data_IF_594260461105
#
_entry.id   IF_594260461105
#
_cell.length_a   1.000
_cell.length_b   1.000
_cell.length_c   1.000
_cell.angle_alpha   90.00
_cell.angle_beta   90.00
_cell.angle_gamma   90.00
#
_symmetry.space_group_name_H-M   'P 1'
#
loop_
_entity.id
_entity.type
_entity.pdbx_description
1 polymer ?
#
# COMPACT_ATOMS: atom_id res chain seq x y z
N UNK A 1 -14.49 -2.45 6.28
CA UNK A 1 -14.59 -2.61 4.92
C UNK A 1 -14.21 -4.38 5.16
N UNK A 2 -14.55 -5.82 5.08
CA UNK A 2 -14.16 -7.51 5.06
C UNK A 2 -13.53 -6.87 3.83
N UNK A 3 -12.74 -7.71 3.88
CA UNK A 3 -11.86 -8.72 2.77
C UNK A 3 -13.08 -8.52 1.75
N UNK A 4 -13.84 -9.70 2.15
CA UNK A 4 -15.23 -10.08 1.36
C UNK A 4 -15.58 -9.19 0.17
N UNK A 5 -15.89 -8.02 0.96
CA UNK A 5 -16.75 -6.39 0.14
C UNK A 5 -15.38 -6.00 -0.96
N UNK A 6 -13.80 -5.94 -0.86
CA UNK A 6 -12.98 -5.40 -1.38
C UNK A 6 -12.91 -6.83 -2.57
N UNK A 7 -12.93 -8.28 -2.57
CA UNK A 7 -12.84 -9.49 -2.95
C UNK A 7 -14.06 -9.31 -4.62
N UNK A 8 -15.08 -8.89 -4.08
CA UNK A 8 -16.22 -8.61 -5.12
C UNK A 8 -16.49 -7.40 -5.59
N UNK A 9 -15.67 -6.28 -5.00
CA UNK A 9 -15.56 -5.35 -6.24
C UNK A 9 -14.46 -5.45 -7.35
N UNK A 10 -13.76 -6.52 -7.01
CA UNK A 10 -12.20 -7.03 -7.89
C UNK A 10 -13.32 -7.94 -9.16
N UNK A 11 -13.80 -8.60 -8.58
CA UNK A 11 -14.45 -9.46 -9.39
C UNK A 11 -15.32 -8.76 -9.88
N UNK A 12 -16.01 -7.52 -9.80
CA UNK A 12 -17.39 -7.05 -10.77
C UNK A 12 -16.23 -5.76 -11.49
N UNK A 13 -14.49 -5.83 -11.53
CA UNK A 13 -14.19 -5.34 -11.99
C UNK A 13 -13.41 -6.18 -13.62
N UNK A 14 -13.77 -7.44 -13.70
CA UNK A 14 -13.10 -8.73 -14.43
C UNK A 14 -11.93 -9.20 -13.65
N UNK A 15 -12.00 -9.14 -12.39
CA UNK A 15 -10.59 -9.85 -12.06
C UNK A 15 -11.31 -11.14 -10.85
N UNK A 16 -10.62 -12.20 -11.68
CA UNK A 16 -11.19 -13.91 -10.95
C UNK A 16 -10.07 -13.59 -9.72
N UNK A 17 -10.21 -14.52 -8.60
CA UNK A 17 -9.40 -15.13 -8.00
C UNK A 17 -8.22 -15.77 -7.91
N UNK A 18 -7.78 -15.93 -8.92
CA UNK A 18 -5.93 -16.48 -9.34
C UNK A 18 -5.05 -15.62 -9.34
N UNK A 19 -5.98 -14.44 -10.86
CA UNK A 19 -5.45 -13.25 -10.91
C UNK A 19 -4.71 -12.45 -10.11
N UNK A 20 -5.92 -11.85 -9.39
CA UNK A 20 -5.81 -10.98 -7.64
C UNK A 20 -6.82 -11.18 -6.26
N UNK A 21 -6.40 -11.26 -5.46
CA UNK A 21 -7.31 -11.06 -4.04
C UNK A 21 -6.82 -9.26 -3.40
N UNK A 22 -7.95 -8.86 -2.72
CA UNK A 22 -7.77 -7.86 -2.37
C UNK A 22 -5.85 -7.78 -1.03
N UNK A 23 -5.45 -8.98 -0.71
CA UNK A 23 -3.97 -9.07 0.16
C UNK A 23 -3.34 -9.23 -0.91
N UNK A 24 -3.31 -9.70 -1.99
CA UNK A 24 -2.29 -9.65 -3.11
C UNK A 24 -1.91 -8.24 -3.63
N UNK A 25 -2.82 -7.74 -3.55
CA UNK A 25 -2.79 -6.41 -4.23
C UNK A 25 -2.39 -5.52 -3.28
N UNK A 26 -2.34 -5.64 -1.87
CA UNK A 26 -1.44 -5.22 -0.81
C UNK A 26 -0.13 -5.49 -0.84
N UNK A 27 0.02 -6.86 -1.04
CA UNK A 27 1.64 -7.43 -0.86
C UNK A 27 2.16 -6.97 -1.95
N UNK A 28 1.57 -6.62 -3.11
CA UNK A 28 1.93 -6.09 -4.69
C UNK A 28 2.57 -4.21 -4.77
N UNK A 29 1.61 -3.29 -4.03
CA UNK A 29 1.96 -2.29 -3.79
C UNK A 29 3.04 -1.78 -2.56
N UNK A 30 3.22 -3.12 -1.36
CA UNK A 30 4.24 -2.88 -0.78
C UNK A 30 5.60 -2.38 -1.18
N UNK A 31 5.66 -4.09 -2.35
CA UNK A 31 7.05 -4.24 -2.84
C UNK A 31 6.79 -2.83 -3.73
N UNK A 32 6.47 -2.26 -4.43
CA UNK A 32 6.42 -1.77 -5.63
C UNK A 32 6.85 -0.16 -4.81
N UNK A 33 6.21 0.21 -3.61
CA UNK A 33 6.57 1.35 -2.72
C UNK A 33 7.91 1.21 -2.40
N UNK A 34 8.30 0.32 -2.40
CA UNK A 34 9.61 -0.62 -1.42
C UNK A 34 10.99 0.07 -2.54
N UNK A 35 10.92 -1.48 -3.52
CA UNK A 35 12.12 -1.28 -4.56
C UNK A 35 11.42 -0.04 -5.82
N UNK A 36 10.61 -0.23 -5.76
CA UNK A 36 10.59 0.56 -7.96
C UNK A 36 10.40 2.34 -6.88
N UNK A 37 9.64 2.45 -5.57
CA UNK A 37 9.24 4.10 -5.45
C UNK A 37 10.26 4.61 -4.67
N UNK A 38 10.89 3.75 -3.87
CA UNK A 38 12.42 3.70 -2.59
C UNK A 38 11.51 4.38 -1.49
N UNK A 39 10.36 4.52 -1.05
CA UNK A 39 9.79 4.64 -0.19
C UNK A 39 10.44 4.15 1.44
N UNK A 40 10.73 4.77 2.44
CA UNK A 40 11.54 3.80 3.71
C UNK A 40 10.08 2.72 3.83
N UNK A 41 10.38 1.73 4.50
CA UNK A 41 9.71 0.68 4.90
C UNK A 41 8.58 1.09 6.21
N UNK A 42 9.28 1.86 7.08
CA UNK A 42 8.37 2.33 8.03
C UNK A 42 7.19 2.96 7.46
N UNK A 43 7.14 3.70 6.57
CA UNK A 43 6.33 4.81 6.12
C UNK A 43 5.24 3.65 5.38
N UNK A 44 5.55 2.32 4.83
CA UNK A 44 4.78 1.49 4.02
C UNK A 44 3.88 1.17 5.20
N UNK A 45 4.61 0.04 6.08
CA UNK A 45 3.94 -0.72 7.12
C UNK A 45 2.95 0.84 7.54
N UNK A 46 3.17 2.17 8.07
CA UNK A 46 2.24 3.10 8.42
C UNK A 46 1.35 3.00 8.00
N UNK A 47 1.19 3.16 6.54
CA UNK A 47 -0.03 3.18 5.25
C UNK A 47 -0.87 1.89 5.47
N UNK A 48 -0.19 0.93 5.47
CA UNK A 48 -0.74 -0.82 5.74
C UNK A 48 -1.51 -0.81 6.71
N UNK A 49 -1.82 0.28 7.84
CA UNK A 49 -1.74 -0.06 8.85
C UNK A 49 -1.61 -1.09 10.09
N UNK A 50 -0.05 -1.71 9.59
CA UNK A 50 0.33 -2.81 10.15
C UNK A 50 1.42 -2.29 11.22
N UNK A 51 1.43 -2.97 12.54
CA UNK A 51 2.38 -2.55 13.87
C UNK A 51 3.60 -2.41 13.45
N UNK A 52 4.14 -0.94 12.91
CA UNK A 52 5.75 -1.39 13.10
C UNK A 52 6.79 -1.49 14.27
N UNK A 53 7.15 -2.46 13.63
CA UNK A 53 8.82 -2.61 15.06
C UNK A 53 9.55 -1.51 15.46
N UNK A 54 9.45 -1.04 16.72
CA UNK A 54 10.31 0.10 17.38
C UNK A 54 10.68 -0.75 18.75
N UNK A 55 12.37 -0.68 18.65
CA UNK A 55 13.26 -1.78 19.23
C UNK A 55 13.20 -0.57 20.89
N UNK A 56 12.71 0.28 20.65
CA UNK A 56 12.37 1.04 22.11
C UNK A 56 10.73 1.36 22.52
N UNK A 57 9.81 0.33 22.43
CA UNK A 57 8.57 0.05 21.93
C UNK A 57 7.70 1.04 21.35
N UNK A 58 6.24 0.57 21.27
CA UNK A 58 5.31 2.02 21.25
C UNK A 58 4.76 3.29 21.60
N UNK A 59 5.55 2.76 23.17
CA UNK A 59 5.39 4.16 23.85
C UNK A 59 6.08 5.49 23.69
N UNK A 60 7.28 5.07 22.72
CA UNK A 60 8.06 5.98 23.01
C UNK A 60 7.85 6.69 20.96
N UNK A 61 7.27 5.75 20.37
CA UNK A 61 7.17 6.24 19.07
C UNK A 61 5.77 6.29 18.99
N UNK A 62 5.77 7.78 18.65
CA UNK A 62 4.36 8.67 18.31
C UNK A 62 4.20 8.89 16.55
N UNK A 63 5.28 8.54 16.31
CA UNK A 63 5.28 9.32 14.80
C UNK A 63 4.21 8.76 14.21
N UNK A 64 3.52 9.13 13.57
CA UNK A 64 2.50 9.07 12.25
C UNK A 64 2.91 9.16 11.22
N UNK A 65 4.16 9.87 11.21
CA UNK A 65 5.16 10.18 9.50
C UNK A 65 3.75 10.87 8.65
N UNK A 66 2.53 11.56 8.67
CA UNK A 66 1.62 11.88 7.60
C UNK A 66 2.30 12.58 6.53
N UNK A 67 3.00 13.97 6.56
CA UNK A 67 3.51 14.62 5.37
C UNK A 67 4.04 13.44 4.80
N UNK A 68 5.36 12.53 4.80
CA UNK A 68 5.55 11.49 4.06
C UNK A 68 4.81 10.25 3.55
N UNK A 69 3.97 9.70 4.77
CA UNK A 69 2.87 9.16 3.97
C UNK A 69 2.13 9.78 3.04
N UNK A 70 1.68 11.34 3.09
CA UNK A 70 1.34 11.80 2.14
C UNK A 70 1.61 12.13 0.37
N UNK A 71 3.31 12.15 0.78
CA UNK A 71 4.15 12.40 -0.53
C UNK A 71 4.35 10.79 -1.34
N UNK A 72 4.24 10.01 -0.32
CA UNK A 72 4.48 8.29 -1.03
C UNK A 72 3.06 7.99 -1.77
N UNK A 73 1.56 8.39 -0.98
CA UNK A 73 0.51 8.30 -2.03
C UNK A 73 0.23 8.98 -3.08
N UNK A 74 0.41 10.41 -3.09
CA UNK A 74 1.00 11.34 -4.24
C UNK A 74 1.75 10.51 -4.95
N UNK A 75 3.24 10.02 -5.10
CA UNK A 75 3.31 9.40 -5.99
C UNK A 75 2.93 7.70 -6.69
N UNK A 76 2.93 7.15 -5.53
CA UNK A 76 2.02 6.08 -5.94
C UNK A 76 0.48 6.45 -7.17
N UNK A 77 0.12 7.58 -6.64
CA UNK A 77 -0.97 7.46 -7.71
C UNK A 77 -0.08 8.56 -9.02
N UNK A 78 0.80 8.99 -9.30
CA UNK A 78 1.51 9.59 -10.03
C UNK A 78 1.93 8.48 -10.96
N UNK A 79 2.73 7.11 -10.54
CA UNK A 79 3.06 5.89 -10.79
C UNK A 79 1.75 5.46 -11.64
N UNK A 80 0.48 4.92 -11.10
CA UNK A 80 -0.33 4.19 -11.70
C UNK A 80 -0.99 5.00 -13.02
N UNK A 81 -1.08 6.39 -12.69
CA UNK A 81 -1.32 7.33 -14.01
C UNK A 81 0.11 7.14 -15.04
N UNK A 82 0.60 7.11 -14.73
CA UNK A 82 2.04 6.80 -15.80
C UNK A 82 1.71 5.27 -16.68
N UNK A 83 1.80 4.21 -15.70
CA UNK A 83 1.35 2.89 -16.33
C UNK A 83 0.09 3.24 -17.23
N UNK A 84 -1.09 3.76 -16.70
CA UNK A 84 -1.97 4.40 -17.73
C UNK A 84 -1.86 4.89 -18.95
N UNK A 85 -1.06 5.71 -19.09
CA UNK A 85 -0.86 6.39 -20.54
C UNK A 85 0.03 5.52 -21.10
N UNK A 86 0.82 4.75 -20.95
CA UNK A 86 1.95 4.17 -21.61
C UNK A 86 1.37 2.32 -21.80
N UNK A 87 -0.20 2.46 -21.83
CA UNK A 87 -0.22 0.66 -22.18
C UNK A 87 -0.73 1.22 -23.61
#
# INVERSE_FOLDING_TARGET
MSENTVNAALRNLGFDGETIVGHGFRAMARTVLDEVLGFRPDYIEHQLAHAVRDPLGRAYNRTAHLPERKKMIQAWAAYLEDLRKHR
#
